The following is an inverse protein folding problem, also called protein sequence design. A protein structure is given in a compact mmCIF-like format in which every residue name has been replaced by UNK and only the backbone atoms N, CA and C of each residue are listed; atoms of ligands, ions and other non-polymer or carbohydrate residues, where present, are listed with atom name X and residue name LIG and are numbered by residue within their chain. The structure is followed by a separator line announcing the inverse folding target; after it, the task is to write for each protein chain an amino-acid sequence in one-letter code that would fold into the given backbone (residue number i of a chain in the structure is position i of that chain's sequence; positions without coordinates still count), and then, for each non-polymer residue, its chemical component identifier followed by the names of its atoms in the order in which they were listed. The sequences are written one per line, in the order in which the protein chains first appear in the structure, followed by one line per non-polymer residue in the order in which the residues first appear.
data_IF_928371804929
#
_entry.id   IF_928371804929
#
_cell.length_a   1.000
_cell.length_b   1.000
_cell.length_c   1.000
_cell.angle_alpha   90.00
_cell.angle_beta   90.00
_cell.angle_gamma   90.00
#
_symmetry.space_group_name_H-M   'P 1'
#
loop_
_entity.id
_entity.type
_entity.pdbx_description
1 polymer ?
#
# COMPACT_ATOMS: atom_id res chain seq x y z
N UNK A 1 3.63 -15.02 -4.49
CA UNK A 1 2.95 -14.19 -3.07
C UNK A 1 2.82 -15.38 -2.55
N UNK A 2 3.37 -15.88 -1.23
CA UNK A 2 2.36 -17.12 -0.68
C UNK A 2 1.35 -16.53 -0.06
N UNK A 3 0.29 -17.32 -0.11
CA UNK A 3 -1.48 -16.79 0.67
C UNK A 3 -1.33 -16.68 1.87
N UNK A 4 -0.33 -17.60 2.73
CA UNK A 4 -0.38 -16.84 4.54
C UNK A 4 0.69 -15.29 4.07
N UNK A 5 1.25 -14.91 3.47
CA UNK A 5 1.58 -13.44 3.30
C UNK A 5 0.67 -12.49 3.19
N UNK A 6 -0.16 -12.43 2.13
CA UNK A 6 -1.25 -11.95 1.31
C UNK A 6 -2.08 -11.46 2.38
N UNK A 7 -2.41 -12.55 2.93
CA UNK A 7 -3.36 -12.51 4.40
C UNK A 7 -3.10 -12.05 5.78
N UNK A 8 -1.75 -11.75 5.91
CA UNK A 8 -1.14 -11.26 6.91
C UNK A 8 -0.75 -9.84 6.51
N UNK A 9 -0.49 -9.29 5.34
CA UNK A 9 -0.44 -7.68 4.81
C UNK A 9 -1.85 -7.33 4.84
N UNK A 10 -2.81 -7.54 4.13
CA UNK A 10 -4.01 -7.27 4.10
C UNK A 10 -4.90 -7.03 5.47
N UNK A 11 -4.78 -8.18 6.47
CA UNK A 11 -4.96 -7.59 7.75
C UNK A 11 -4.24 -7.03 8.61
N UNK A 12 -2.87 -6.51 8.73
CA UNK A 12 -2.03 -5.73 8.87
C UNK A 12 -1.93 -4.18 8.45
N UNK A 13 -2.70 -4.11 7.20
CA UNK A 13 -3.04 -2.98 6.57
C UNK A 13 -4.57 -2.62 7.32
N UNK A 14 -5.43 -3.73 6.83
CA UNK A 14 -6.97 -3.18 7.78
C UNK A 14 -7.07 -2.43 9.17
N UNK A 15 -5.78 -3.13 10.27
CA UNK A 15 -5.46 -2.73 11.42
C UNK A 15 -4.59 -1.46 11.76
N UNK A 16 -3.92 -1.25 10.64
CA UNK A 16 -3.04 0.39 10.92
C UNK A 16 -3.55 0.65 9.41
N UNK A 17 -4.54 1.47 8.78
CA UNK A 17 -5.29 1.85 7.85
C UNK A 17 -4.69 3.29 7.86
N UNK A 18 -4.24 4.28 9.23
CA UNK A 18 -4.35 5.61 9.18
C UNK A 18 -2.83 5.76 9.26
N UNK A 19 -2.23 4.37 9.33
CA UNK A 19 -0.54 4.73 9.50
C UNK A 19 -0.11 5.18 8.12
N UNK A 20 1.11 5.99 8.17
CA UNK A 20 2.14 6.28 7.49
C UNK A 20 2.89 5.33 7.14
N UNK A 21 3.15 5.02 5.93
CA UNK A 21 3.69 3.87 5.23
C UNK A 21 4.65 4.69 4.19
N UNK A 22 6.13 3.82 4.15
CA UNK A 22 7.44 3.94 3.53
C UNK A 22 7.42 2.11 2.59
N UNK A 23 7.83 2.94 1.27
CA UNK A 23 7.68 1.66 0.41
C UNK A 23 8.74 1.79 -0.32
N UNK A 24 9.44 0.83 -0.28
CA UNK A 24 10.92 0.60 -1.41
C UNK A 24 10.43 -0.05 -2.55
N UNK A 25 10.62 0.09 -3.89
CA UNK A 25 10.35 -0.55 -4.91
C UNK A 25 11.70 -1.54 -5.16
N UNK A 26 11.41 -2.44 -5.74
CA UNK A 26 13.23 -3.32 -6.75
C UNK A 26 13.96 -2.78 -7.18
N UNK A 27 13.72 -1.23 -7.84
CA UNK A 27 14.86 -0.35 -8.03
C UNK A 27 15.15 0.42 -7.24
N UNK A 28 15.08 -0.06 -5.66
CA UNK A 28 15.52 1.05 -4.42
C UNK A 28 14.96 2.69 -4.39
N UNK A 29 14.12 3.08 -5.32
CA UNK A 29 13.00 4.22 -5.26
C UNK A 29 12.25 4.02 -3.68
N UNK A 30 12.47 5.28 -3.36
CA UNK A 30 11.08 5.12 -1.75
C UNK A 30 10.18 5.96 -1.91
N UNK A 31 8.67 5.31 -2.04
CA UNK A 31 7.66 6.33 -1.55
C UNK A 31 7.15 6.50 -0.45
N UNK A 32 7.08 7.73 0.12
CA UNK A 32 6.22 7.82 0.99
C UNK A 32 5.03 8.62 1.75
N UNK A 33 4.20 8.16 2.11
CA UNK A 33 2.62 8.84 2.18
C UNK A 33 1.78 7.83 3.12
N UNK A 34 1.02 8.34 3.56
CA UNK A 34 -0.33 7.30 3.97
C UNK A 34 -1.39 6.14 2.55
N UNK A 35 -1.51 5.76 2.94
CA UNK A 35 -2.19 4.21 2.03
C UNK A 35 -3.79 4.95 2.06
N UNK A 36 -4.13 5.58 0.90
CA UNK A 36 -5.82 6.25 0.88
C UNK A 36 -6.51 4.89 0.11
N UNK A 37 -5.64 3.69 -0.73
CA UNK A 37 -6.60 2.67 -0.97
C UNK A 37 -6.07 1.30 -1.44
N UNK A 38 -6.55 0.51 -1.57
CA UNK A 38 -5.63 -0.85 -1.79
C UNK A 38 -6.72 -1.82 -3.27
N UNK A 39 -6.31 -2.25 -4.19
CA UNK A 39 -6.22 -3.11 -4.77
C UNK A 39 -6.30 -4.40 -4.98
N UNK A 40 -7.69 -5.19 -4.63
CA UNK A 40 -7.40 -6.12 -4.75
C UNK A 40 -7.51 -7.70 -6.30
N UNK A 41 -6.44 -8.24 -6.14
CA UNK A 41 -6.58 -9.04 -7.20
C UNK A 41 -7.47 -10.60 -6.61
N UNK A 42 -8.52 -10.74 -7.12
CA UNK A 42 -9.20 -11.79 -7.13
C UNK A 42 -9.36 -12.60 -7.91
N UNK A 43 -8.31 -12.76 -8.62
CA UNK A 43 -8.40 -14.07 -9.80
C UNK A 43 -8.88 -15.53 -9.07
N UNK A 44 -8.49 -15.96 -8.12
CA UNK A 44 -8.04 -17.21 -7.69
C UNK A 44 -9.63 -17.52 -6.97
N UNK A 45 -9.88 -16.42 -6.67
CA UNK A 45 -11.52 -16.53 -6.06
C UNK A 45 -11.52 -17.22 -4.69
N UNK A 46 -10.45 -17.35 -4.02
CA UNK A 46 -10.23 -17.79 -2.97
C UNK A 46 -9.08 -17.46 -1.85
N UNK A 47 -8.17 -16.45 -2.46
CA UNK A 47 -7.10 -15.94 -1.61
C UNK A 47 -7.24 -14.32 -1.62
N UNK A 48 -7.07 -13.49 -0.52
CA UNK A 48 -7.05 -11.91 -0.84
C UNK A 48 -6.09 -11.73 -0.97
N UNK A 49 -5.46 -11.07 -1.91
CA UNK A 49 -3.92 -10.74 -2.75
C UNK A 49 -4.52 -9.01 -2.95
N UNK A 50 -3.63 -8.00 -2.44
CA UNK A 50 -3.21 -6.48 -2.97
C UNK A 50 -2.46 -6.78 -3.99
N UNK A 51 -2.73 -6.04 -4.90
CA UNK A 51 -2.30 -6.06 -6.12
C UNK A 51 -1.46 -4.60 -6.30
N UNK A 52 -2.23 -3.87 -5.79
CA UNK A 52 -1.45 -2.10 -5.74
C UNK A 52 -1.66 -1.63 -4.49
N UNK A 53 -1.23 -0.36 -4.34
CA UNK A 53 -1.24 0.56 -2.92
C UNK A 53 -1.33 1.74 -4.04
N UNK A 54 -2.51 2.76 -3.32
CA UNK A 54 -3.08 4.37 -3.42
C UNK A 54 -1.93 4.78 -2.33
N UNK A 55 -0.94 5.43 -2.54
CA UNK A 55 -0.50 6.61 -1.67
C UNK A 55 -0.40 8.00 -2.08
N UNK A 56 -0.83 8.70 -0.42
CA UNK A 56 -1.26 10.16 -0.68
C UNK A 56 -0.21 10.18 0.16
N UNK A 57 0.04 11.96 -0.36
CA UNK A 57 1.69 12.49 0.71
C UNK A 57 0.38 13.43 2.31
N UNK A 58 0.87 13.51 2.81
CA UNK A 58 0.23 13.70 3.58
C UNK A 58 -0.34 15.16 4.18
N UNK A 59 0.35 15.88 3.27
CA UNK A 59 -0.23 17.50 3.13
C UNK A 59 -1.77 17.21 2.04
N UNK A 60 -1.86 16.38 1.33
CA UNK A 60 -3.02 15.99 0.09
C UNK A 60 -3.92 15.02 1.24
N UNK A 61 -3.58 14.87 2.34
CA UNK A 61 -4.61 13.32 3.14
C UNK A 61 -6.02 14.44 3.84
N UNK A 62 -5.85 15.09 3.85
CA UNK A 62 -7.15 16.37 3.97
C UNK A 62 -7.58 17.22 3.22
N UNK A 63 -6.92 17.71 1.98
CA UNK A 63 -7.37 18.23 0.88
C UNK A 63 -8.43 17.51 0.21
N UNK A 64 -9.90 16.85 1.03
CA UNK A 64 -10.61 16.58 0.34
C UNK A 64 -11.33 17.13 -0.69
N UNK A 65 -10.98 17.24 -1.75
CA UNK A 65 -12.20 17.69 -3.04
C UNK A 65 -11.58 18.83 -4.13
N UNK A 66 -10.59 18.97 -4.92
CA UNK A 66 -10.24 19.98 -5.63
C UNK A 66 -9.07 19.11 -6.87
N UNK A 67 -9.33 17.94 -7.31
CA UNK A 67 -8.93 17.52 -8.31
C UNK A 67 -10.23 17.07 -8.80
N UNK A 68 -10.34 17.81 -10.74
CA UNK A 68 -11.16 17.62 -11.74
C UNK A 68 -12.22 16.39 -11.77
N UNK A 69 -11.47 15.55 -11.02
CA UNK A 69 -12.41 14.15 -11.08
C UNK A 69 -12.57 12.97 -9.89
N UNK A 70 -12.40 14.16 -8.59
CA UNK A 70 -12.74 13.69 -7.71
C UNK A 70 -11.83 12.46 -6.85
N UNK A 71 -10.86 12.51 -7.32
CA UNK A 71 -9.95 11.33 -6.91
C UNK A 71 -8.71 12.08 -6.11
N UNK A 72 -8.21 11.53 -5.22
CA UNK A 72 -6.75 12.17 -4.14
C UNK A 72 -5.59 11.80 -5.24
N UNK A 73 -4.82 12.96 -5.57
CA UNK A 73 -3.62 12.62 -5.96
C UNK A 73 -2.34 12.04 -5.09
N UNK A 74 -2.34 11.00 -6.18
CA UNK A 74 -1.52 9.65 -5.13
C UNK A 74 -0.37 9.13 -6.20
N UNK A 75 0.11 8.04 -5.82
CA UNK A 75 1.18 6.92 -6.61
C UNK A 75 0.66 5.99 -5.82
N UNK A 76 0.43 5.31 -7.33
CA UNK A 76 -0.28 3.40 -7.27
C UNK A 76 1.00 2.71 -7.99
N UNK A 77 1.48 2.12 -6.82
CA UNK A 77 2.41 1.34 -6.71
C UNK A 77 1.89 -0.22 -6.65
N UNK A 78 2.23 -0.79 -7.58
CA UNK A 78 2.20 -2.68 -7.86
C UNK A 78 2.71 -3.39 -6.89
N UNK A 79 2.12 -4.15 -6.32
CA UNK A 79 2.78 -5.14 -5.37
C UNK A 79 4.26 -5.70 -5.30
N UNK A 80 3.75 -6.35 -6.80
CA UNK A 80 5.14 -7.52 -7.61
C UNK A 80 6.07 -6.19 -7.42
N UNK A 81 6.37 -4.87 -7.79
CA UNK A 81 7.42 -3.90 -7.59
C UNK A 81 7.99 -3.48 -6.24
N UNK A 82 7.28 -4.34 -5.52
CA UNK A 82 7.66 -3.41 -3.93
C UNK A 82 8.76 -4.37 -3.39
N UNK A 83 9.64 -4.48 -2.80
CA UNK A 83 11.02 -4.61 -1.96
C UNK A 83 10.46 -5.18 -0.58
N UNK A 84 10.04 -3.31 -0.08
CA UNK A 84 9.84 -3.64 0.99
C UNK A 84 8.85 -2.90 1.14
N UNK A 85 7.85 -2.85 2.68
CA UNK A 85 6.77 -1.75 3.27
C UNK A 85 6.52 -1.87 4.55
N UNK A 86 7.08 -0.77 4.66
CA UNK A 86 6.87 -0.32 6.36
C UNK A 86 6.14 0.34 7.14
N UNK A 87 4.94 0.27 7.77
CA UNK A 87 4.04 0.73 8.38
C UNK A 87 4.77 1.42 9.85
N UNK A 88 5.54 2.60 9.44
CA UNK A 88 6.33 3.49 10.25
C UNK A 88 5.78 3.90 11.28
N UNK A 89 4.82 4.15 11.82
CA UNK A 89 4.12 4.38 12.94
C UNK A 89 3.97 2.92 14.10
N UNK A 90 3.93 2.01 13.46
CA UNK A 90 4.13 0.88 14.23
C UNK A 90 4.91 0.11 14.18
N UNK A 91 6.31 0.17 13.16
CA UNK A 91 7.00 -0.29 13.02
C UNK A 91 7.39 -1.82 12.22
N UNK A 92 6.14 -2.01 11.79
CA UNK A 92 5.95 -2.78 11.00
C UNK A 92 6.46 -3.17 9.75
N UNK A 93 7.18 -4.19 9.23
CA UNK A 93 8.41 -4.25 8.50
C UNK A 93 7.44 -5.70 7.69
N UNK A 94 7.48 -5.11 5.85
CA UNK A 94 7.59 -6.84 5.26
C UNK A 94 8.62 -6.77 4.52
N UNK A 95 9.33 -7.56 4.24
CA UNK A 95 10.20 -7.85 2.84
C UNK A 95 9.73 -8.90 2.19
N UNK A 96 9.58 -8.14 0.97
CA UNK A 96 9.07 -9.10 -0.50
C UNK A 96 10.41 -9.56 -0.64
N UNK A 97 11.14 -10.85 -0.44
CA UNK A 97 12.34 -11.61 -0.69
C UNK A 97 11.64 -11.72 -2.53
N UNK A 98 13.33 -11.73 -3.36
CA UNK A 98 12.95 -11.42 -4.80
C UNK A 98 12.97 -13.28 -4.88
#
# INVERSE_FOLDING_TARGET
MKAELSQLLYTTYIKHWDSQVEIQDKKGNVTKGYVSGIYLDRSDGHHIRIDKWHIVQHEDRYNLGLYPLGFMKGVIVEQKEIRSLIFENNAIEFRFEE
#
